data_IF_307451097941
#
_entry.id   IF_307451097941
#
_cell.length_a   1.000
_cell.length_b   1.000
_cell.length_c   1.000
_cell.angle_alpha   90.00
_cell.angle_beta   90.00
_cell.angle_gamma   90.00
#
_symmetry.space_group_name_H-M   'P 1'
#
loop_
_entity.id
_entity.type
_entity.pdbx_description
1 polymer ?
#
# COMPACT_ATOMS: atom_id res chain seq x y z
N UNK A 1 -2.97 -17.30 -19.82
CA UNK A 1 -2.59 -16.03 -19.92
C UNK A 1 -3.16 -15.58 -18.64
N UNK A 2 -2.36 -15.15 -17.71
CA UNK A 2 -2.60 -14.28 -16.99
C UNK A 2 -2.11 -12.71 -16.72
N UNK A 3 -2.99 -11.75 -16.09
CA UNK A 3 -2.28 -10.32 -15.89
C UNK A 3 -1.04 -10.53 -15.40
N UNK A 4 0.10 -9.59 -15.63
CA UNK A 4 1.50 -9.77 -14.92
C UNK A 4 1.31 -8.98 -13.73
N UNK A 5 2.41 -9.08 -12.93
CA UNK A 5 2.35 -7.97 -12.19
C UNK A 5 3.09 -6.20 -12.76
N UNK A 6 3.59 -6.54 -14.14
CA UNK A 6 3.76 -5.05 -14.53
C UNK A 6 2.76 -4.50 -15.31
N UNK A 7 1.76 -5.41 -16.01
CA UNK A 7 0.60 -5.45 -16.71
C UNK A 7 -0.50 -4.62 -15.68
N UNK A 8 -0.56 -5.26 -13.75
CA UNK A 8 -1.05 -4.55 -12.75
C UNK A 8 -0.16 -3.13 -12.98
N UNK A 9 0.43 -2.91 -12.51
CA UNK A 9 1.10 -1.85 -12.44
C UNK A 9 1.09 -0.71 -13.67
N UNK A 10 1.04 -1.07 -14.72
CA UNK A 10 0.85 0.12 -15.56
C UNK A 10 -0.55 0.17 -15.68
N UNK A 11 -1.94 -0.43 -15.37
CA UNK A 11 -3.09 -0.12 -15.04
C UNK A 11 -3.31 0.72 -14.21
N UNK A 12 -2.61 0.60 -13.08
CA UNK A 12 -2.96 0.86 -11.88
C UNK A 12 -2.13 2.51 -11.84
N UNK A 13 -1.54 2.62 -12.58
CA UNK A 13 -0.49 4.27 -13.37
C UNK A 13 -1.84 4.92 -13.73
N UNK A 14 -2.33 4.28 -14.53
CA UNK A 14 -4.27 4.46 -15.10
C UNK A 14 -5.28 5.56 -13.92
N UNK A 15 -5.32 4.68 -13.48
CA UNK A 15 -6.62 4.72 -12.84
C UNK A 15 -6.99 5.36 -11.49
N UNK A 16 -5.61 5.70 -11.18
CA UNK A 16 -5.68 6.30 -9.92
C UNK A 16 -5.55 5.92 -8.78
N UNK A 17 -5.61 5.95 -7.22
CA UNK A 17 -6.55 5.41 -6.29
C UNK A 17 -6.77 6.17 -5.50
N UNK A 18 -8.29 5.70 -4.73
CA UNK A 18 -8.85 6.56 -3.88
C UNK A 18 -9.10 5.84 -2.69
N UNK A 19 -8.35 5.85 -1.64
CA UNK A 19 -8.39 5.37 -0.65
C UNK A 19 -10.26 5.41 0.63
N UNK A 20 -10.87 5.97 -0.05
CA UNK A 20 -12.11 6.38 0.14
C UNK A 20 -13.33 6.63 -0.60
N UNK A 21 -14.32 5.87 -0.10
CA UNK A 21 -15.26 5.93 -1.04
C UNK A 21 -16.19 7.34 -1.32
N UNK A 22 -16.32 7.53 -2.46
CA UNK A 22 -16.93 9.36 -3.32
C UNK A 22 -17.90 8.37 -3.99
N UNK A 23 -18.31 9.79 -4.72
CA UNK A 23 -18.87 9.71 -5.47
C UNK A 23 -18.71 9.80 -7.10
N UNK A 24 -18.81 9.29 -8.01
CA UNK A 24 -18.41 9.70 -9.37
C UNK A 24 -19.31 10.69 -9.75
N UNK A 25 -19.04 10.93 -11.14
CA UNK A 25 -19.66 12.02 -12.11
C UNK A 25 -21.60 11.71 -12.66
N UNK A 26 -21.07 9.94 -12.14
CA UNK A 26 -22.21 9.49 -12.81
C UNK A 26 -23.45 8.76 -11.31
N UNK A 27 -22.94 9.69 -10.31
CA UNK A 27 -23.74 9.40 -9.16
C UNK A 27 -23.63 7.88 -8.50
N UNK A 28 -22.14 6.73 -8.72
CA UNK A 28 -22.43 6.00 -8.40
C UNK A 28 -21.03 5.96 -7.57
N UNK A 29 -21.13 4.97 -5.94
CA UNK A 29 -20.17 4.98 -5.06
C UNK A 29 -18.87 4.18 -5.54
N UNK A 30 -17.89 4.59 -5.71
CA UNK A 30 -16.64 4.19 -6.36
C UNK A 30 -15.15 4.28 -5.26
N UNK A 31 -14.88 3.18 -5.06
CA UNK A 31 -13.59 3.20 -4.60
C UNK A 31 -12.21 2.96 -4.82
N UNK A 32 -11.05 3.06 -4.47
CA UNK A 32 -9.67 2.15 -4.70
C UNK A 32 -9.46 2.55 -5.95
N UNK A 33 -9.16 1.77 -7.48
CA UNK A 33 -8.85 1.68 -8.50
C UNK A 33 -10.30 2.05 -9.39
N UNK A 34 -11.23 2.19 -8.77
CA UNK A 34 -12.49 2.60 -9.77
C UNK A 34 -13.37 1.38 -9.28
N UNK A 35 -13.27 0.56 -8.52
CA UNK A 35 -14.18 -0.48 -7.97
C UNK A 35 -15.46 0.13 -7.71
N UNK A 36 -17.01 -0.79 -8.02
CA UNK A 36 -17.88 -0.25 -8.00
C UNK A 36 -18.86 -1.03 -7.41
N UNK A 37 -19.80 -1.06 -6.89
CA UNK A 37 -20.77 -2.21 -6.58
C UNK A 37 -21.16 -3.03 -7.87
N UNK A 38 -21.07 -2.72 -9.00
CA UNK A 38 -21.96 -3.28 -10.08
C UNK A 38 -20.65 -4.73 -10.33
N UNK A 39 -19.88 -4.33 -10.65
CA UNK A 39 -18.12 -6.16 -10.32
C UNK A 39 -19.03 -6.79 -8.86
N UNK A 40 -19.28 -8.27 -9.84
CA UNK A 40 -19.48 -9.36 -8.80
C UNK A 40 -18.80 -9.46 -8.27
N UNK A 41 -16.82 -9.69 -8.73
CA UNK A 41 -16.11 -9.68 -7.53
C UNK A 41 -15.77 -8.92 -6.43
N UNK A 42 -15.90 -7.55 -6.79
CA UNK A 42 -15.65 -6.02 -5.79
C UNK A 42 -17.07 -6.89 -4.79
N UNK A 43 -18.12 -7.11 -5.50
CA UNK A 43 -19.31 -6.89 -4.56
C UNK A 43 -19.57 -7.88 -3.48
N UNK A 44 -19.26 -9.03 -4.01
CA UNK A 44 -18.96 -9.99 -3.19
C UNK A 44 -17.82 -10.27 -2.41
N UNK A 45 -16.73 -9.46 -2.67
CA UNK A 45 -15.51 -9.70 -1.82
C UNK A 45 -15.43 -8.22 -0.77
N UNK A 46 -16.73 -7.22 -0.81
CA UNK A 46 -16.78 -6.20 0.19
C UNK A 46 -17.86 -6.88 0.98
N UNK A 47 -19.04 -7.37 0.52
CA UNK A 47 -20.27 -7.90 1.53
C UNK A 47 -19.64 -8.89 2.64
N UNK A 48 -18.77 -9.59 1.61
CA UNK A 48 -17.83 -11.01 2.62
C UNK A 48 -16.96 -10.13 4.03
N UNK A 49 -16.69 -9.20 3.14
CA UNK A 49 -15.54 -8.72 4.58
C UNK A 49 -16.32 -7.72 5.52
N UNK A 50 -17.40 -6.75 5.18
CA UNK A 50 -18.18 -5.37 5.64
C UNK A 50 -19.34 -5.57 6.13
N UNK A 51 -20.00 -6.89 5.21
CA UNK A 51 -21.58 -6.95 5.77
C UNK A 51 -22.17 -5.92 5.18
N UNK A 52 -22.00 -5.23 4.54
CA UNK A 52 -22.51 -4.33 4.17
C UNK A 52 -22.36 -4.07 2.47
N UNK A 53 -23.27 -3.12 2.06
CA UNK A 53 -22.73 -2.02 0.70
C UNK A 53 -21.76 -1.30 0.95
N UNK A 54 -21.00 -0.84 -0.14
CA UNK A 54 -20.19 -0.01 -0.32
C UNK A 54 -21.23 1.40 0.01
N UNK A 55 -20.35 2.12 0.90
CA UNK A 55 -21.26 3.71 1.09
C UNK A 55 -19.64 4.62 0.75
N UNK A 56 -20.64 6.16 0.81
CA UNK A 56 -19.60 7.15 0.73
C UNK A 56 -18.92 7.33 2.21
N UNK A 57 -17.53 7.19 1.87
CA UNK A 57 -16.72 7.70 3.44
C UNK A 57 -16.16 6.14 3.78
N UNK A 58 -16.36 4.85 3.52
CA UNK A 58 -16.06 3.70 3.67
C UNK A 58 -14.26 4.22 3.09
N UNK A 59 -13.37 2.87 3.68
CA UNK A 59 -12.14 2.81 3.77
C UNK A 59 -11.52 1.69 3.10
N UNK A 60 -10.85 2.09 1.80
CA UNK A 60 -10.20 0.58 1.06
C UNK A 60 -8.70 0.82 1.44
N UNK A 61 -7.46 0.04 1.56
CA UNK A 61 -6.30 -0.23 1.66
C UNK A 61 -5.53 -0.56 0.31
N UNK A 62 -4.85 0.60 -0.20
CA UNK A 62 -3.93 0.38 -1.46
C UNK A 62 -3.77 -1.05 -1.35
N UNK A 63 -3.19 -1.65 -0.41
CA UNK A 63 -2.59 -3.48 -0.88
C UNK A 63 -4.19 -4.11 -0.82
N UNK A 64 -4.96 -4.09 -0.12
CA UNK A 64 -6.16 -4.94 -0.32
C UNK A 64 -7.12 -4.58 -1.74
N UNK A 65 -6.77 -3.19 -2.18
CA UNK A 65 -7.30 -2.75 -3.53
C UNK A 65 -6.63 -3.37 -5.03
N UNK A 66 -4.95 -3.63 -4.24
CA UNK A 66 -4.05 -4.29 -5.18
C UNK A 66 -4.38 -5.79 -5.57
N UNK A 67 -4.67 -6.29 -4.58
CA UNK A 67 -4.80 -8.01 -4.54
C UNK A 67 -6.59 -8.22 -5.42
N UNK A 68 -7.54 -7.13 -5.13
CA UNK A 68 -8.47 -7.11 -5.65
C UNK A 68 -8.49 -6.69 -6.68
N UNK A 69 -7.94 -6.09 -7.44
CA UNK A 69 -7.61 -5.71 -8.78
C UNK A 69 -7.19 -6.73 -9.65
N UNK A 70 -5.80 -7.14 -9.09
CA UNK A 70 -5.78 -8.39 -9.80
C UNK A 70 -6.31 -9.61 -10.18
N UNK A 71 -7.07 -10.06 -8.82
CA UNK A 71 -8.39 -10.67 -9.27
C UNK A 71 -9.76 -10.80 -10.11
N UNK A 72 -9.73 -9.18 -9.95
CA UNK A 72 -10.74 -8.61 -10.82
C UNK A 72 -10.53 -8.85 -12.13
N UNK A 73 -9.44 -8.17 -12.44
CA UNK A 73 -8.50 -8.05 -13.89
C UNK A 73 -8.73 -9.89 -14.51
N UNK A 74 -8.03 -10.64 -14.06
CA UNK A 74 -8.25 -11.97 -14.62
C UNK A 74 -9.61 -12.41 -14.69
N UNK A 75 -10.18 -11.99 -13.26
CA UNK A 75 -11.94 -13.19 -13.77
C UNK A 75 -12.57 -12.53 -14.39
N UNK A 76 -12.81 -11.14 -14.48
CA UNK A 76 -13.66 -10.34 -15.18
C UNK A 76 -13.49 -9.51 -16.82
N UNK A 77 -12.03 -9.47 -16.69
CA UNK A 77 -11.26 -8.35 -18.11
C UNK A 77 -10.96 -9.34 -18.98
N UNK A 78 -9.75 -10.43 -18.34
CA UNK A 78 -8.56 -11.04 -19.08
C UNK A 78 -9.50 -12.19 -20.01
N UNK A 79 -10.81 -13.22 -19.40
CA UNK A 79 -11.47 -13.99 -19.87
C UNK A 79 -11.85 -13.77 -21.67
N UNK A 80 -12.38 -11.89 -21.72
CA UNK A 80 -12.94 -11.95 -23.12
C UNK A 80 -11.49 -11.59 -23.65
N UNK A 81 -10.38 -11.13 -23.70
CA UNK A 81 -9.36 -10.85 -24.22
C UNK A 81 -8.85 -12.65 -24.89
N UNK A 82 -8.82 -13.14 -23.60
CA UNK A 82 -8.11 -14.89 -23.96
C UNK A 82 -9.21 -15.37 -24.86
N UNK A 83 -10.49 -14.96 -24.83
CA UNK A 83 -11.37 -15.87 -25.81
C UNK A 83 -10.77 -15.08 -27.30
N UNK A 84 -10.67 -13.45 -27.46
CA UNK A 84 -11.06 -13.00 -29.10
C UNK A 84 -9.87 -13.24 -29.60
N UNK A 85 -8.39 -12.99 -28.88
CA UNK A 85 -7.13 -13.15 -29.05
C UNK A 85 -6.34 -14.06 -28.21
N UNK A 86 -6.54 -15.14 -28.44
CA UNK A 86 -5.83 -16.16 -27.96
C UNK A 86 -4.14 -16.43 -28.74
N UNK A 87 -3.88 -15.68 -29.40
CA UNK A 87 -2.50 -16.23 -29.65
C UNK A 87 -1.31 -14.56 -29.34
N UNK A 88 -1.41 -13.90 -28.41
CA UNK A 88 -0.65 -12.74 -27.20
C UNK A 88 0.68 -13.34 -27.12
N UNK A 89 1.22 -12.06 -26.98
CA UNK A 89 2.71 -11.95 -25.97
C UNK A 89 1.91 -11.44 -24.80
N UNK A 90 2.68 -11.59 -23.45
CA UNK A 90 2.69 -10.86 -22.55
C UNK A 90 2.10 -9.69 -22.37
N UNK A 91 2.69 -9.32 -22.81
CA UNK A 91 2.85 -7.45 -22.77
C UNK A 91 1.57 -6.78 -23.89
N UNK A 92 1.41 -7.89 -24.97
CA UNK A 92 -0.02 -7.62 -25.60
C UNK A 92 -1.46 -8.29 -25.17
N UNK A 93 -0.97 -9.01 -23.91
CA UNK A 93 -2.36 -9.61 -23.41
C UNK A 93 -2.56 -8.62 -21.81
N UNK A 94 -1.44 -7.67 -21.51
CA UNK A 94 -1.79 -7.22 -20.87
C UNK A 94 -1.77 -5.50 -21.15
N UNK A 95 -1.73 -5.16 -22.69
CA UNK A 95 -2.46 -4.18 -23.18
C UNK A 95 -4.00 -4.26 -23.35
N UNK A 96 -4.24 -4.99 -24.06
CA UNK A 96 -5.65 -5.44 -24.12
C UNK A 96 -6.56 -5.63 -22.71
N UNK A 97 -6.03 -6.20 -21.93
CA UNK A 97 -6.52 -5.51 -20.74
C UNK A 97 -6.48 -4.80 -20.09
N UNK A 98 -5.89 -3.81 -19.83
CA UNK A 98 -6.11 -2.79 -19.66
C UNK A 98 -6.98 -1.68 -20.59
N UNK A 99 -6.84 -1.75 -22.16
CA UNK A 99 -7.68 -1.15 -23.09
C UNK A 99 -9.74 -1.66 -22.83
N UNK A 100 -9.56 -3.13 -22.44
CA UNK A 100 -10.79 -3.73 -22.09
C UNK A 100 -11.23 -3.26 -20.50
N UNK A 101 -10.42 -2.72 -19.48
CA UNK A 101 -10.92 -2.38 -18.40
C UNK A 101 -11.07 -0.92 -18.66
N UNK A 102 -10.78 -0.30 -19.35
CA UNK A 102 -11.45 1.03 -19.50
C UNK A 102 -12.32 1.42 -20.22
N UNK A 103 -12.89 0.61 -21.50
CA UNK A 103 -13.55 0.64 -22.69
C UNK A 103 -14.79 -0.12 -22.52
N UNK A 104 -14.64 -1.57 -21.96
CA UNK A 104 -15.08 -2.55 -21.57
C UNK A 104 -14.66 -3.77 -22.77
N UNK A 105 -15.15 -4.63 -22.93
CA UNK A 105 -14.81 -5.60 -23.59
C UNK A 105 -15.65 -5.67 -24.82
N UNK A 106 -16.78 -4.95 -25.49
CA UNK A 106 -16.93 -4.52 -26.85
C UNK A 106 -15.78 -3.67 -27.44
N UNK A 107 -14.49 -3.34 -26.41
CA UNK A 107 -13.33 -2.71 -27.46
C UNK A 107 -13.07 -3.84 -28.74
N UNK A 108 -12.84 -5.44 -28.01
CA UNK A 108 -12.49 -5.91 -28.42
C UNK A 108 -13.04 -6.96 -30.33
N UNK A 109 -14.15 -5.44 -30.32
CA UNK A 109 -14.78 -5.86 -32.03
C UNK A 109 -14.36 -4.74 -32.55
N UNK A 110 -13.29 -3.61 -31.88
CA UNK A 110 -13.18 -2.96 -32.84
C UNK A 110 -12.17 -3.01 -34.18
N UNK A 111 -11.09 -1.81 -35.09
CA UNK A 111 -10.57 -2.13 -35.69
C UNK A 111 -9.61 -2.09 -35.52
N UNK A 112 -8.74 -1.63 -34.13
CA UNK A 112 -7.63 -2.01 -33.90
C UNK A 112 -7.17 -3.52 -33.33
N UNK A 113 -7.99 -4.49 -32.69
CA UNK A 113 -8.39 -5.63 -32.18
C UNK A 113 -8.73 -6.43 -33.29
N UNK A 114 -9.21 -6.37 -34.13
CA UNK A 114 -9.25 -7.02 -35.41
C UNK A 114 -7.69 -7.38 -35.98
N UNK A 115 -7.44 -6.27 -36.14
CA UNK A 115 -5.90 -6.02 -36.95
C UNK A 115 -5.06 -7.16 -36.18
N UNK A 116 -4.66 -6.82 -34.62
CA UNK A 116 -4.26 -7.41 -33.89
C UNK A 116 -4.16 -9.14 -34.35
N UNK A 117 -5.40 -9.60 -34.30
CA UNK A 117 -6.11 -10.60 -34.51
C UNK A 117 -5.80 -11.50 -35.99
N UNK A 118 -5.08 -10.15 -36.81
CA UNK A 118 -4.99 -10.57 -38.02
C UNK A 118 -2.82 -10.47 -38.12
N UNK A 119 -2.69 -10.40 -36.83
CA UNK A 119 -0.72 -10.60 -36.39
C UNK A 119 -0.39 -9.20 -37.13
N UNK A 120 -1.02 -7.98 -37.32
CA UNK A 120 -0.71 -6.27 -38.45
C UNK A 120 -0.45 -5.80 -36.37
N UNK A 121 0.36 -5.78 -36.08
CA UNK A 121 0.90 -5.37 -34.64
C UNK A 121 0.44 -3.57 -34.94
N UNK A 122 1.87 -3.26 -36.03
CA UNK A 122 1.93 -1.77 -35.74
C UNK A 122 0.89 -1.17 -36.38
N UNK A 123 -0.38 -2.05 -37.45
CA UNK A 123 -1.37 -1.15 -37.82
C UNK A 123 -2.53 -1.41 -36.29
N UNK A 124 -2.75 -1.94 -35.58
CA UNK A 124 -3.58 -2.49 -34.83
C UNK A 124 -2.76 -0.96 -33.39
N UNK A 125 -1.68 -0.85 -33.30
CA UNK A 125 -1.04 0.34 -32.35
C UNK A 125 -1.49 1.85 -32.64
N UNK A 126 -1.33 1.29 -33.79
CA UNK A 126 -1.24 3.54 -34.83
C UNK A 126 -3.25 3.53 -34.40
N UNK A 127 -3.94 2.45 -34.53
CA UNK A 127 -5.56 2.42 -34.47
C UNK A 127 -6.26 2.62 -33.27
N UNK A 128 -5.40 2.09 -32.31
CA UNK A 128 -5.35 2.09 -30.18
C UNK A 128 -5.06 3.79 -30.17
N UNK A 129 -3.93 4.16 -30.47
CA UNK A 129 -3.28 5.22 -30.19
C UNK A 129 -4.69 6.67 -30.30
N UNK A 130 -5.82 6.30 -31.40
CA UNK A 130 -6.81 7.49 -31.51
C UNK A 130 -7.87 6.75 -30.89
N UNK A 131 -7.90 5.87 -30.46
CA UNK A 131 -9.70 5.14 -30.03
C UNK A 131 -9.69 5.32 -28.77
N UNK A 132 -10.95 5.75 -28.54
CA UNK A 132 -11.53 5.80 -26.96
C UNK A 132 -11.11 6.96 -26.11
N UNK A 133 -10.40 8.02 -27.19
CA UNK A 133 -9.93 9.13 -26.87
C UNK A 133 -10.90 10.58 -26.29
N UNK A 134 -11.97 9.98 -26.66
CA UNK A 134 -13.00 11.21 -25.90
C UNK A 134 -14.33 10.49 -24.57
N UNK A 135 -14.57 11.86 -24.14
CA UNK A 135 -15.90 11.55 -23.34
C UNK A 135 -16.34 12.98 -23.21
N UNK A 136 -17.99 12.55 -23.10
CA UNK A 136 -18.68 13.80 -23.12
C UNK A 136 -18.80 14.88 -24.59
N UNK A 137 -18.43 14.63 -25.77
CA UNK A 137 -18.09 14.90 -27.09
C UNK A 137 -16.56 15.35 -26.77
N UNK A 138 -15.72 15.44 -25.83
CA UNK A 138 -14.64 16.38 -26.25
C UNK A 138 -13.81 15.33 -26.34
N UNK A 139 -12.48 15.53 -26.64
CA UNK A 139 -11.20 14.72 -26.42
C UNK A 139 -10.29 15.26 -25.50
N UNK A 140 -9.87 14.59 -24.54
CA UNK A 140 -9.23 13.93 -23.37
C UNK A 140 -7.96 13.97 -23.59
N UNK A 141 -6.95 15.21 -22.77
CA UNK A 141 -5.75 14.93 -22.51
C UNK A 141 -4.98 13.81 -21.93
N UNK A 142 -6.03 13.15 -20.69
CA UNK A 142 -5.72 11.68 -20.40
C UNK A 142 -5.83 10.46 -21.52
N UNK A 143 -6.90 10.46 -21.88
CA UNK A 143 -7.14 9.15 -22.50
C UNK A 143 -6.45 8.78 -23.73
N UNK A 144 -6.05 10.51 -24.33
CA UNK A 144 -4.63 10.37 -25.46
C UNK A 144 -3.70 9.86 -25.05
N UNK A 145 -3.22 10.25 -23.66
CA UNK A 145 -2.30 9.82 -23.12
C UNK A 145 -1.61 7.97 -22.79
N UNK A 146 -3.19 7.78 -22.35
CA UNK A 146 -3.33 6.22 -21.85
C UNK A 146 -3.40 5.35 -23.16
N UNK A 147 -4.11 5.84 -24.09
CA UNK A 147 -4.12 4.61 -25.59
C UNK A 147 -2.77 4.95 -25.90
N UNK A 148 -2.14 6.12 -26.31
CA UNK A 148 -0.52 6.15 -26.77
C UNK A 148 0.60 5.07 -26.08
N UNK A 149 0.04 5.17 -24.47
CA UNK A 149 1.14 4.30 -23.87
C UNK A 149 0.16 2.88 -23.99
N UNK A 150 -0.54 2.26 -24.31
CA UNK A 150 -1.22 0.86 -24.53
C UNK A 150 -0.68 0.88 -25.61
N UNK A 151 -1.08 1.50 -26.86
CA UNK A 151 -0.42 1.17 -27.88
C UNK A 151 1.26 0.66 -28.32
N UNK A 152 1.76 1.58 -27.20
CA UNK A 152 3.90 1.28 -26.96
C UNK A 152 3.81 0.22 -26.70
N UNK A 153 2.66 -0.39 -25.57
CA UNK A 153 2.97 -1.79 -25.01
C UNK A 153 3.00 -2.71 -25.74
N UNK A 154 1.65 -2.91 -26.76
CA UNK A 154 0.89 -3.53 -27.48
C UNK A 154 2.32 -3.72 -28.81
N UNK A 155 2.67 -2.73 -29.28
CA UNK A 155 3.80 -2.74 -30.20
C UNK A 155 4.96 -3.41 -30.48
N UNK A 156 5.76 -2.53 -28.72
CA UNK A 156 6.92 -2.55 -28.66
C UNK A 156 7.45 -3.69 -27.30
N UNK A 157 6.13 -3.83 -26.89
CA UNK A 157 6.50 -4.48 -25.38
C UNK A 157 6.93 -3.10 -24.07
N UNK A 158 6.70 -2.15 -24.46
CA UNK A 158 7.21 -1.43 -23.64
C UNK A 158 5.75 -0.85 -22.55
N UNK A 159 6.45 -1.33 -21.86
CA UNK A 159 5.36 -0.48 -20.16
C UNK A 159 5.63 0.78 -20.21
N UNK A 160 6.73 1.82 -20.68
CA UNK A 160 7.26 3.13 -20.41
C UNK A 160 8.26 3.15 -19.19
N UNK A 161 8.12 4.30 -18.49
CA UNK A 161 9.02 4.87 -17.24
C UNK A 161 8.10 3.89 -16.61
N UNK A 162 6.97 3.44 -16.60
CA UNK A 162 6.69 2.56 -15.51
C UNK A 162 7.13 0.90 -15.60
N UNK A 163 8.31 0.75 -16.41
CA UNK A 163 9.48 -0.28 -15.77
C UNK A 163 10.34 0.36 -14.64
N UNK A 164 10.56 1.25 -13.93
CA UNK A 164 10.61 2.07 -12.81
C UNK A 164 9.85 1.34 -11.55
N UNK A 165 8.44 0.94 -11.96
CA UNK A 165 7.65 0.38 -11.11
C UNK A 165 7.70 -1.40 -11.36
N UNK A 166 8.55 -1.75 -10.68
CA UNK A 166 8.32 -3.15 -10.33
C UNK A 166 7.12 -3.20 -9.43
N UNK A 167 5.92 -4.12 -9.85
CA UNK A 167 5.13 -4.25 -9.39
C UNK A 167 4.00 -2.87 -8.64
N UNK A 168 3.06 -2.93 -8.15
CA UNK A 168 2.48 -1.90 -7.36
C UNK A 168 3.37 -1.71 -6.36
N UNK A 169 4.51 -0.27 -6.34
CA UNK A 169 5.29 0.22 -5.69
C UNK A 169 4.62 -0.26 -3.83
N UNK A 170 5.27 -1.08 -3.45
CA UNK A 170 5.39 -1.32 -1.71
C UNK A 170 4.55 0.47 -1.53
N UNK A 171 3.73 0.26 -0.69
CA UNK A 171 3.40 1.76 0.36
C UNK A 171 4.89 2.11 0.76
N UNK A 172 5.45 3.71 0.45
CA UNK A 172 6.29 4.21 1.38
C UNK A 172 5.49 4.12 2.99
N UNK A 173 4.58 4.50 2.86
CA UNK A 173 3.95 4.10 4.52
C UNK A 173 4.17 2.73 5.03
N UNK A 174 4.39 1.48 4.37
CA UNK A 174 4.80 0.35 4.31
C UNK A 174 6.32 0.04 4.71
N UNK A 175 6.93 0.19 3.97
CA UNK A 175 8.02 0.65 4.04
C UNK A 175 9.01 1.12 5.39
N UNK A 176 8.03 2.48 5.95
CA UNK A 176 8.71 2.59 6.69
C UNK A 176 7.98 2.16 8.06
N UNK A 177 6.58 1.92 7.81
CA UNK A 177 5.84 1.00 9.26
C UNK A 177 6.83 -0.57 9.32
N UNK A 178 7.49 -1.16 8.58
CA UNK A 178 8.48 -2.32 8.40
C UNK A 178 9.76 -1.97 8.88
N UNK A 179 10.43 -0.45 8.39
CA UNK A 179 11.25 -0.35 9.35
C UNK A 179 11.39 0.15 10.12
N UNK A 180 10.19 0.90 10.95
CA UNK A 180 9.74 0.90 12.55
C UNK A 180 9.56 -0.23 12.76
N UNK A 181 8.76 -0.85 12.88
CA UNK A 181 8.54 -2.04 13.48
C UNK A 181 9.66 -3.35 13.51
N UNK A 182 10.28 -3.29 12.70
CA UNK A 182 12.24 -3.91 12.65
C UNK A 182 12.58 -3.46 13.67
N UNK A 183 13.43 -1.97 13.07
CA UNK A 183 13.93 -1.33 14.26
C UNK A 183 13.39 -1.33 15.82
N UNK A 184 12.32 -1.65 16.19
CA UNK A 184 11.56 -1.43 17.20
C UNK A 184 11.45 -3.16 18.02
N UNK A 185 12.29 -4.12 16.86
CA UNK A 185 11.99 -5.69 17.65
C UNK A 185 11.19 -6.38 17.08
N UNK A 186 9.96 -5.94 16.71
CA UNK A 186 8.68 -6.65 15.61
C UNK A 186 9.06 -6.99 14.45
N UNK A 187 9.79 -8.55 14.05
CA UNK A 187 10.25 -8.40 12.78
C UNK A 187 9.04 -8.77 11.73
N UNK A 188 9.14 -7.43 11.18
CA UNK A 188 7.82 -7.45 10.02
C UNK A 188 8.14 -8.93 8.55
N UNK A 189 9.44 -9.38 8.85
CA UNK A 189 9.53 -9.72 7.28
C UNK A 189 10.91 -9.23 6.65
N UNK A 190 10.98 -9.21 5.15
CA UNK A 190 11.38 -7.99 4.72
C UNK A 190 10.73 -7.19 4.45
N UNK A 191 11.89 -6.50 4.06
CA UNK A 191 11.52 -4.60 3.94
C UNK A 191 10.99 -4.69 2.83
N UNK A 192 10.14 -4.93 2.25
CA UNK A 192 9.73 -5.37 0.74
C UNK A 192 8.58 -4.09 0.33
N UNK A 193 7.90 -3.46 1.50
CA UNK A 193 6.80 -2.44 1.68
C UNK A 193 5.81 -3.32 1.03
N UNK A 194 5.43 -4.77 1.30
CA UNK A 194 3.94 -5.81 1.67
C UNK A 194 3.39 -5.80 2.92
N UNK A 195 2.39 -5.63 2.91
CA UNK A 195 1.97 -5.95 4.32
C UNK A 195 1.04 -7.28 4.38
N UNK A 196 2.25 -8.29 4.58
CA UNK A 196 2.07 -9.57 4.68
C UNK A 196 1.45 -10.08 6.19
N UNK A 197 1.53 -11.29 6.08
CA UNK A 197 0.97 -12.04 7.12
C UNK A 197 2.42 -11.80 8.16
N UNK A 198 3.40 -11.33 8.14
CA UNK A 198 4.80 -11.75 9.03
C UNK A 198 4.68 -9.83 9.61
N UNK A 199 4.37 -9.18 8.29
CA UNK A 199 4.20 -7.54 8.25
C UNK A 199 3.00 -7.71 9.95
N UNK A 200 1.66 -8.34 9.73
CA UNK A 200 0.40 -7.86 10.36
C UNK A 200 1.12 -8.81 11.89
N UNK A 201 1.78 -10.17 11.75
CA UNK A 201 2.20 -10.41 13.00
C UNK A 201 3.15 -9.29 13.73
N UNK A 202 4.43 -8.69 13.45
CA UNK A 202 5.21 -7.54 13.58
C UNK A 202 3.75 -6.09 14.27
N UNK A 203 2.75 -5.94 13.59
CA UNK A 203 2.25 -5.39 14.28
C UNK A 203 1.18 -5.36 15.72
N UNK A 204 0.98 -6.70 15.60
CA UNK A 204 0.05 -7.52 16.90
C UNK A 204 0.97 -7.21 17.93
N UNK A 205 2.09 -7.76 17.77
CA UNK A 205 3.57 -7.71 18.50
C UNK A 205 3.55 -6.35 18.84
N UNK A 206 3.32 -5.27 18.34
CA UNK A 206 3.60 -3.80 18.68
C UNK A 206 2.55 -3.59 19.51
N UNK A 207 1.24 -3.61 18.91
CA UNK A 207 0.16 -3.30 19.45
C UNK A 207 0.07 -3.93 20.86
N UNK A 208 0.15 -4.69 20.92
CA UNK A 208 0.47 -5.72 22.39
C UNK A 208 1.17 -5.54 23.40
N UNK A 209 2.41 -5.07 22.84
CA UNK A 209 3.65 -4.33 23.52
C UNK A 209 3.63 -3.03 23.91
N UNK A 210 2.50 -2.15 23.76
CA UNK A 210 1.76 -0.48 23.54
C UNK A 210 0.30 -0.44 24.23
N UNK A 211 0.40 -1.13 25.69
CA UNK A 211 -1.14 -0.26 25.79
C UNK A 211 -1.68 0.99 26.01
N UNK A 212 -2.46 1.80 25.36
CA UNK A 212 -3.94 1.19 25.46
C UNK A 212 -3.90 0.65 24.10
N UNK A 213 -3.52 0.61 23.06
CA UNK A 213 -3.77 0.03 21.78
C UNK A 213 -4.40 -1.67 21.62
N UNK A 214 -5.24 -1.29 20.86
CA UNK A 214 -6.30 -2.49 20.28
C UNK A 214 -5.68 -3.42 19.18
N UNK A 215 -4.98 -4.86 19.69
CA UNK A 215 -4.66 -5.45 18.96
C UNK A 215 -5.43 -6.01 18.10
N UNK A 216 -5.81 -5.16 17.10
CA UNK A 216 -6.50 -5.80 15.55
C UNK A 216 -5.20 -6.31 14.57
N UNK A 217 -4.03 -5.91 14.40
CA UNK A 217 -3.26 -5.94 13.60
C UNK A 217 -3.16 -5.09 12.66
N UNK A 218 -4.21 -3.67 12.53
CA UNK A 218 -4.43 -2.69 11.61
C UNK A 218 -3.71 -1.32 12.08
N UNK A 219 -2.45 -0.76 11.23
CA UNK A 219 -2.27 0.25 11.76
C UNK A 219 -2.53 1.52 11.65
N UNK A 220 -3.73 2.02 12.48
CA UNK A 220 -4.85 2.81 12.71
C UNK A 220 -3.88 3.86 13.06
N UNK A 221 -4.50 5.17 13.45
CA UNK A 221 -3.69 6.69 13.55
C UNK A 221 -3.07 6.37 14.80
N UNK A 222 -3.84 5.79 15.96
CA UNK A 222 -3.40 5.14 17.28
C UNK A 222 -1.96 4.40 17.45
N UNK A 223 -2.21 3.37 16.97
CA UNK A 223 -1.18 2.54 16.40
C UNK A 223 0.27 3.31 15.66
N UNK A 224 0.01 4.37 14.56
CA UNK A 224 0.94 4.84 13.89
C UNK A 224 1.51 5.90 14.84
N UNK A 225 0.84 6.64 15.53
CA UNK A 225 1.32 8.12 16.69
C UNK A 225 2.23 7.22 17.53
N UNK A 226 1.77 6.13 18.24
CA UNK A 226 2.65 5.09 19.15
C UNK A 226 4.06 4.72 18.41
N UNK A 227 3.52 4.39 17.36
CA UNK A 227 5.08 3.61 16.07
C UNK A 227 6.14 4.82 16.15
N UNK A 228 5.74 6.37 15.79
CA UNK A 228 6.18 7.28 15.83
C UNK A 228 6.96 7.91 17.12
N UNK A 229 6.56 7.78 18.37
CA UNK A 229 6.85 8.14 19.45
C UNK A 229 7.87 7.11 19.94
N UNK A 230 7.48 5.85 19.62
CA UNK A 230 8.87 4.77 20.52
C UNK A 230 9.72 4.70 19.65
N UNK A 231 9.51 4.75 18.06
CA UNK A 231 10.59 5.12 17.16
C UNK A 231 11.45 5.98 17.57
N UNK A 232 11.17 7.74 17.96
CA UNK A 232 11.45 8.66 18.30
C UNK A 232 12.21 8.97 19.90
N UNK A 233 12.05 7.45 20.59
CA UNK A 233 12.52 7.50 21.94
C UNK A 233 13.66 6.91 21.76
N UNK A 234 13.63 5.71 21.05
CA UNK A 234 14.85 4.97 20.86
C UNK A 234 15.94 5.40 20.00
N UNK A 235 15.33 6.53 18.81
CA UNK A 235 16.82 7.07 17.56
C UNK A 235 17.07 7.88 19.32
N UNK A 236 17.37 8.28 19.77
CA UNK A 236 18.00 9.63 20.87
C UNK A 236 17.33 10.20 21.25
N UNK A 237 16.49 10.86 20.05
CA UNK A 237 15.54 12.32 19.79
C UNK A 237 14.49 12.32 21.31
N UNK A 238 14.11 11.32 21.22
CA UNK A 238 13.21 11.67 22.58
C UNK A 238 14.09 11.78 23.85
N UNK A 239 14.92 11.43 24.25
CA UNK A 239 15.46 10.95 25.09
C UNK A 239 16.24 12.53 25.71
N UNK A 240 16.90 13.61 24.87
CA UNK A 240 16.57 14.82 24.58
C UNK A 240 15.77 15.74 25.19
N UNK A 241 14.51 15.37 24.70
CA UNK A 241 12.88 15.92 25.00
C UNK A 241 12.75 15.41 26.33
N UNK A 242 13.05 13.91 26.75
CA UNK A 242 12.39 13.46 27.90
C UNK A 242 13.91 14.31 29.26
N UNK A 243 14.91 14.38 28.55
CA UNK A 243 15.53 15.25 30.01
C UNK A 243 15.02 16.12 30.08
N UNK A 244 15.32 17.54 28.85
CA UNK A 244 14.82 18.48 29.10
C UNK A 244 13.59 18.70 30.23
N UNK A 245 12.62 18.48 29.85
CA UNK A 245 11.43 18.09 31.01
C UNK A 245 11.24 17.94 32.28
N UNK A 246 12.46 16.85 32.69
CA UNK A 246 12.82 16.36 34.04
C UNK A 246 13.69 16.86 34.57
N UNK A 247 14.61 17.82 34.18
CA UNK A 247 15.60 18.44 34.72
C UNK A 247 14.86 20.23 35.20
N UNK A 248 13.10 20.54 34.57
CA UNK A 248 12.68 21.51 34.69
C UNK A 248 13.12 22.72 34.43
N UNK A 249 14.21 23.11 33.69
CA UNK A 249 15.37 23.83 32.89
C UNK A 249 15.34 23.93 32.13
N UNK A 250 15.51 24.93 30.56
CA UNK A 250 16.43 24.64 29.47
C UNK A 250 17.98 25.04 30.05
N UNK A 251 19.12 24.09 30.64
CA UNK A 251 19.77 24.42 30.89
C UNK A 251 20.90 24.43 29.59
N UNK A 252 20.82 25.72 29.52
CA UNK A 252 22.13 25.67 28.48
C UNK A 252 23.32 25.28 28.71
N UNK A 253 24.43 24.23 28.50
CA UNK A 253 25.03 23.50 29.08
C UNK A 253 26.42 24.95 28.47
N UNK A 254 26.57 25.48 29.11
CA UNK A 254 27.34 27.08 28.76
C UNK A 254 28.40 27.12 30.01
N UNK A 255 27.75 26.82 31.15
CA UNK A 255 28.53 27.35 32.18
C UNK A 255 28.68 26.48 33.58
N UNK A 256 28.87 24.81 33.26
CA UNK A 256 29.29 24.20 34.34
C UNK A 256 30.39 23.21 34.16
N UNK A 257 31.74 23.20 35.14
CA UNK A 257 32.38 23.17 35.42
C UNK A 257 32.82 21.05 34.90
N UNK A 258 33.48 21.14 33.61
CA UNK A 258 33.80 19.53 33.29
C UNK A 258 33.75 18.80 34.05
N UNK A 259 33.69 18.42 35.60
CA UNK A 259 33.94 17.31 36.04
C UNK A 259 32.56 16.92 36.53
N UNK A 260 31.40 18.09 36.51
CA UNK A 260 30.41 17.91 37.32
C UNK A 260 29.39 17.54 35.83
N UNK A 261 29.72 17.81 34.68
CA UNK A 261 29.02 17.34 33.71
C UNK A 261 29.36 16.02 33.35
N UNK A 262 30.47 15.42 33.97
CA UNK A 262 30.27 13.98 33.56
C UNK A 262 29.61 12.91 34.32
N UNK A 263 29.83 13.65 35.27
CA UNK A 263 28.68 13.10 36.79
C UNK A 263 27.09 12.65 36.11
N UNK A 264 26.74 14.17 35.97
CA UNK A 264 25.70 14.22 35.49
C UNK A 264 25.53 13.41 34.36
N UNK A 265 26.15 13.11 33.66
CA UNK A 265 26.03 12.34 32.29
C UNK A 265 25.89 11.09 32.33
N UNK A 266 26.50 10.38 33.41
CA UNK A 266 27.09 9.11 33.91
C UNK A 266 25.64 8.38 34.84
N UNK A 267 25.26 9.74 35.38
CA UNK A 267 24.23 9.26 36.32
C UNK A 267 22.76 9.13 35.26
N UNK A 268 22.37 9.62 34.09
CA UNK A 268 21.43 10.15 33.22
C UNK A 268 21.56 8.60 32.23
N UNK A 269 22.60 8.08 32.13
CA UNK A 269 23.13 6.67 31.21
C UNK A 269 23.26 5.45 32.51
N UNK A 270 23.20 5.76 33.20
CA UNK A 270 22.47 4.36 34.35
C UNK A 270 21.59 3.99 34.53
N UNK A 271 20.65 5.59 34.54
CA UNK A 271 19.37 5.25 34.93
C UNK A 271 18.51 4.55 33.54
N UNK A 272 19.37 5.57 32.39
CA UNK A 272 18.82 5.14 31.30
C UNK A 272 18.79 3.50 30.46
N UNK A 273 20.09 2.54 31.13
CA UNK A 273 20.68 1.37 30.89
C UNK A 273 19.76 0.45 31.88
N UNK A 274 18.99 1.11 32.78
CA UNK A 274 18.62 0.33 34.04
C UNK A 274 17.07 -0.12 33.55
N UNK A 275 16.50 1.44 32.80
CA UNK A 275 15.17 1.52 32.14
C UNK A 275 15.02 0.66 30.60
N UNK A 276 16.21 0.75 30.36
CA UNK A 276 16.15 -0.38 28.94
C UNK A 276 16.18 -1.93 29.33
N UNK A 277 16.75 -2.20 30.52
CA UNK A 277 17.18 -3.59 30.92
C UNK A 277 15.78 -3.63 31.46
N UNK A 278 15.55 -2.82 32.47
CA UNK A 278 13.80 -3.38 32.79
C UNK A 278 13.04 -3.58 31.60
N UNK A 279 12.82 -2.98 30.92
CA UNK A 279 12.26 -2.77 29.76
C UNK A 279 12.28 -4.19 28.69
N UNK A 280 13.19 -4.70 28.37
CA UNK A 280 13.54 -6.14 27.64
C UNK A 280 13.15 -6.99 28.64
N UNK A 281 13.53 -7.30 29.87
CA UNK A 281 13.22 -7.93 30.84
C UNK A 281 11.49 -7.86 31.24
N UNK A 282 10.77 -6.79 31.15
CA UNK A 282 9.50 -6.73 31.23
C UNK A 282 8.53 -8.04 31.02
N UNK A 283 8.60 -8.63 29.77
CA UNK A 283 7.76 -10.11 29.62
C UNK A 283 8.20 -11.09 30.35
N UNK A 284 9.60 -11.65 31.41
CA UNK A 284 9.58 -12.00 32.59
C UNK A 284 9.22 -11.75 33.59
N UNK A 285 9.46 -10.06 34.02
CA UNK A 285 9.16 -9.66 35.67
C UNK A 285 6.88 -9.82 34.93
N UNK A 286 6.55 -9.46 34.20
CA UNK A 286 5.19 -9.69 34.65
C UNK A 286 4.45 -11.32 34.55
N UNK A 287 5.57 -12.06 34.16
CA UNK A 287 5.21 -13.20 34.39
C UNK A 287 5.18 -13.87 35.66
N UNK A 288 6.55 -13.17 36.54
CA UNK A 288 6.90 -13.75 37.77
C UNK A 288 6.05 -13.09 38.67
N UNK A 289 5.33 -11.84 38.19
CA UNK A 289 4.10 -11.06 39.27
C UNK A 289 3.24 -11.98 38.99
N UNK A 290 2.90 -12.20 37.69
CA UNK A 290 1.33 -12.94 37.65
C UNK A 290 1.41 -14.00 38.46
N UNK A 291 2.71 -15.01 38.89
CA UNK A 291 2.50 -16.43 39.32
C UNK A 291 2.95 -15.96 40.91
N UNK A 292 3.06 -15.00 41.53
CA UNK A 292 2.81 -14.60 43.04
C UNK A 292 1.98 -14.02 43.48
N UNK A 293 1.17 -12.78 42.28
CA UNK A 293 0.13 -12.20 42.67
C UNK A 293 -0.90 -13.60 42.43
N UNK A 294 -0.84 -14.66 41.94
CA UNK A 294 -2.04 -15.35 41.93
C UNK A 294 -1.77 -16.84 42.71
N UNK A 295 -1.07 -16.52 43.74
CA UNK A 295 -1.21 -17.44 45.21
C UNK A 295 -1.30 -16.68 46.35
N UNK A 296 -2.36 -15.69 46.47
CA UNK A 296 -3.45 -14.94 47.11
C UNK A 296 -4.59 -15.54 46.85
#
# INVERSE_FOLDING_TARGET
MKVSDQGLAFLAAHEGFVSRGYLDPAGIVTIGYGFTMRSRIFSGWWRKRHGKRLAVGDRLSREHANKLLLTLLDQEYAPPVRKTLPKLTQEQFDACVSVVYNLGSRALSWRWALKLKDGRTGEAARLLSQTGTTAGGRRLKGLVKRRAAEARLLEHGDYGLAAVASAPAPGSDIIDLQRALKALGCDPGPIDGYFGPLTKAAVRAFQKANPPLVVDGIPGPATRAALERTSALRNGTGLVGVLTLLTGGGLLLEKVPGPLTLLLLAGVAATGAGALWLWTQRGALLLELKHRLGRF
#
